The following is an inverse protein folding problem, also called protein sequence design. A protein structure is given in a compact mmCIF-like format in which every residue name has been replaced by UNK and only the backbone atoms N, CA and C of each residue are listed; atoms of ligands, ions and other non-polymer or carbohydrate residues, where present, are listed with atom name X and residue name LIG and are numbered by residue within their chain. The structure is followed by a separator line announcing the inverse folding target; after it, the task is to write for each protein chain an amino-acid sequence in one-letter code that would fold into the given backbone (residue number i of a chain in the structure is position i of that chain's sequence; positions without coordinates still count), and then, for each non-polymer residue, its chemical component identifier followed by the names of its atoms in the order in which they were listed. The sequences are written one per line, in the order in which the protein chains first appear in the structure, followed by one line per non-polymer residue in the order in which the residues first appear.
data_IF_756110161099
#
_entry.id   IF_756110161099
#
_cell.length_a   1.000
_cell.length_b   1.000
_cell.length_c   1.000
_cell.angle_alpha   90.00
_cell.angle_beta   90.00
_cell.angle_gamma   90.00
#
_symmetry.space_group_name_H-M   'P 1'
#
loop_
_entity.id
_entity.type
_entity.pdbx_description
1 polymer ?
#
# COMPACT_ATOMS: atom_id res chain seq x y z
N UNK A 1 -8.20 -1.07 -4.54
CA UNK A 1 -7.08 -0.74 -3.84
C UNK A 1 -6.14 -1.33 -4.16
N UNK A 2 -5.13 -0.37 -4.98
CA UNK A 2 -3.78 -0.57 -5.54
C UNK A 2 -2.69 -0.35 -4.46
N UNK A 3 -1.32 -0.33 -4.50
CA UNK A 3 -0.36 0.11 -3.88
C UNK A 3 1.15 0.93 -5.17
N UNK A 4 0.90 1.95 -4.79
CA UNK A 4 1.52 2.94 -5.45
C UNK A 4 3.58 3.22 -5.21
N UNK A 5 3.90 2.92 -5.51
CA UNK A 5 5.14 3.05 -5.29
C UNK A 5 5.70 4.70 -5.63
N UNK A 6 5.89 5.87 -5.57
CA UNK A 6 6.00 7.17 -5.46
C UNK A 6 7.15 7.78 -5.28
N UNK A 7 7.85 8.41 -6.33
CA UNK A 7 8.44 9.60 -5.86
C UNK A 7 8.07 11.15 -5.83
N UNK A 8 8.71 11.51 -4.95
CA UNK A 8 8.02 12.77 -4.75
C UNK A 8 8.71 14.21 -4.60
N UNK A 9 8.74 14.96 -5.44
CA UNK A 9 9.71 16.22 -5.21
C UNK A 9 8.75 17.42 -4.28
N UNK A 10 9.22 17.51 -3.06
CA UNK A 10 8.37 18.65 -2.16
C UNK A 10 8.52 19.97 -2.74
N UNK A 11 9.60 20.45 -3.45
CA UNK A 11 10.49 21.78 -3.51
C UNK A 11 11.40 21.68 -2.91
N UNK A 12 11.75 20.99 -2.13
CA UNK A 12 13.20 20.97 -0.96
C UNK A 12 13.80 19.74 -0.95
N UNK A 13 13.06 18.59 -0.91
CA UNK A 13 13.86 16.96 -1.05
C UNK A 13 13.04 16.27 -2.08
N UNK A 14 13.48 15.55 -2.69
CA UNK A 14 13.43 14.24 -3.62
C UNK A 14 13.25 12.67 -2.54
N UNK A 15 12.27 12.25 -2.11
CA UNK A 15 11.72 10.84 -1.52
C UNK A 15 10.87 10.19 -2.09
N UNK A 16 11.18 8.83 -1.40
CA UNK A 16 10.58 7.63 -2.09
C UNK A 16 9.33 7.14 -1.09
N UNK A 17 7.97 7.30 -1.59
CA UNK A 17 7.02 6.45 -0.74
C UNK A 17 6.21 5.31 -1.46
N UNK A 18 5.63 4.78 -0.28
CA UNK A 18 4.17 3.67 -0.98
C UNK A 18 2.81 4.88 -0.48
N UNK A 19 2.00 4.50 -1.30
CA UNK A 19 0.87 5.06 -0.86
C UNK A 19 -0.11 4.10 -1.68
N UNK A 20 -1.34 4.00 -0.79
CA UNK A 20 -2.62 2.89 -1.18
C UNK A 20 -3.80 3.88 -1.65
N UNK A 21 -3.94 3.30 -2.68
CA UNK A 21 -5.03 4.22 -3.98
C UNK A 21 -6.26 3.40 -4.31
N UNK A 22 -6.97 4.05 -4.93
CA UNK A 22 -7.85 3.11 -5.99
C UNK A 22 -7.72 2.98 -7.35
N UNK A 23 -7.21 4.44 -7.49
CA UNK A 23 -6.30 4.25 -8.97
C UNK A 23 -5.63 5.81 -8.75
N UNK A 24 -4.82 6.34 -10.11
CA UNK A 24 -3.65 7.14 -9.98
C UNK A 24 -4.62 8.69 -9.72
N UNK A 25 -5.44 8.48 -10.76
CA UNK A 25 -6.19 9.81 -10.44
C UNK A 25 -6.20 10.33 -9.25
N UNK A 26 -6.77 9.05 -8.02
CA UNK A 26 -7.25 9.97 -6.56
C UNK A 26 -5.96 9.87 -6.35
N UNK A 27 -4.93 9.54 -6.14
CA UNK A 27 -3.20 9.17 -5.70
C UNK A 27 -3.03 10.30 -6.36
N UNK A 28 -3.12 11.25 -7.24
CA UNK A 28 -2.67 12.97 -7.39
C UNK A 28 -3.67 13.82 -6.73
N UNK A 29 -4.75 13.63 -6.97
CA UNK A 29 -5.92 14.18 -5.72
C UNK A 29 -5.17 14.58 -4.33
N UNK A 30 -4.57 13.24 -3.99
CA UNK A 30 -4.23 13.88 -2.04
C UNK A 30 -3.25 14.28 -1.87
N UNK A 31 -1.84 14.89 -2.60
CA UNK A 31 -0.75 15.43 -3.16
C UNK A 31 -1.18 17.31 -3.92
N UNK A 32 -2.61 17.91 -3.66
CA UNK A 32 -2.66 18.79 -4.32
C UNK A 32 -1.83 19.69 -3.56
N UNK A 33 -0.74 20.21 -3.17
CA UNK A 33 -0.19 21.37 -3.36
C UNK A 33 1.71 21.03 -2.82
N UNK A 34 2.02 21.99 -3.50
CA UNK A 34 3.60 22.40 -3.66
C UNK A 34 4.59 21.65 -3.83
N UNK A 35 4.15 19.68 -4.00
CA UNK A 35 5.03 19.18 -4.45
C UNK A 35 4.30 18.68 -5.66
N UNK A 36 5.57 17.26 -6.94
CA UNK A 36 5.31 17.05 -7.74
C UNK A 36 5.84 15.54 -7.77
N UNK A 37 4.65 14.77 -8.01
CA UNK A 37 5.02 12.96 -8.39
C UNK A 37 6.40 13.32 -9.53
N UNK A 38 7.66 12.92 -9.15
CA UNK A 38 8.59 12.91 -10.75
C UNK A 38 8.17 10.84 -11.26
N UNK A 39 7.75 10.34 -10.06
CA UNK A 39 7.60 8.76 -10.76
C UNK A 39 6.27 8.46 -10.19
N UNK A 40 5.38 7.34 -10.86
CA UNK A 40 4.61 6.76 -9.88
C UNK A 40 4.50 5.26 -11.00
N UNK A 41 5.24 4.38 -10.00
CA UNK A 41 4.74 3.18 -10.39
C UNK A 41 3.59 2.11 -9.83
N UNK A 42 2.88 1.30 -9.95
CA UNK A 42 1.81 0.63 -9.62
C UNK A 42 2.86 -0.85 -9.16
N UNK A 43 3.17 -1.32 -7.63
CA UNK A 43 3.91 -2.51 -7.28
C UNK A 43 2.40 -3.02 -6.43
N UNK A 44 1.32 -2.90 -6.89
CA UNK A 44 0.19 -3.47 -6.03
C UNK A 44 0.62 -5.05 -6.35
N UNK A 45 0.95 -5.55 -7.34
CA UNK A 45 1.27 -7.51 -7.62
C UNK A 45 2.55 -7.69 -7.04
N UNK A 46 3.93 -7.13 -6.59
CA UNK A 46 4.89 -7.41 -5.76
C UNK A 46 4.50 -7.27 -4.46
N UNK A 47 3.80 -7.35 -3.95
CA UNK A 47 2.63 -6.84 -2.80
C UNK A 47 1.67 -7.79 -2.39
N UNK A 48 0.94 -8.22 -3.46
CA UNK A 48 0.06 -8.89 -3.04
C UNK A 48 -0.24 -10.35 -3.81
N UNK A 49 0.93 -11.09 -3.18
CA UNK A 49 1.19 -12.59 -3.17
C UNK A 49 0.69 -13.44 -2.45
N UNK A 50 0.94 -14.90 -2.69
CA UNK A 50 0.20 -16.12 -2.15
C UNK A 50 1.03 -15.60 -0.65
N UNK A 51 2.41 -15.07 -0.19
CA UNK A 51 2.73 -14.99 1.05
C UNK A 51 2.67 -13.90 1.54
N UNK A 52 1.72 -12.75 0.83
CA UNK A 52 1.57 -11.76 1.91
C UNK A 52 0.78 -11.68 3.24
N UNK A 53 -0.48 -12.44 3.17
CA UNK A 53 -0.83 -13.00 4.45
C UNK A 53 -0.20 -13.34 5.55
N UNK A 54 0.82 -14.11 5.10
CA UNK A 54 1.56 -14.90 6.15
C UNK A 54 2.67 -13.66 6.95
N UNK A 55 3.41 -13.08 5.84
CA UNK A 55 4.20 -11.92 6.36
C UNK A 55 3.52 -10.87 7.03
N UNK A 56 2.18 -10.17 6.80
CA UNK A 56 2.02 -9.58 7.51
C UNK A 56 1.57 -9.90 9.21
N UNK A 57 0.79 -11.22 8.84
CA UNK A 57 0.47 -11.61 9.91
C UNK A 57 1.84 -11.83 11.10
N UNK A 58 3.11 -11.78 10.69
CA UNK A 58 4.27 -12.32 11.01
C UNK A 58 4.54 -11.05 11.93
N UNK A 59 4.21 -9.90 10.91
CA UNK A 59 4.86 -8.64 11.08
C UNK A 59 3.90 -8.18 11.99
N UNK A 60 2.83 -8.20 11.94
CA UNK A 60 1.73 -7.77 13.36
C UNK A 60 2.02 -7.91 14.66
N UNK A 61 2.43 -9.90 14.51
CA UNK A 61 2.73 -10.25 15.51
C UNK A 61 3.71 -9.52 16.44
N UNK A 62 4.92 -9.55 15.57
CA UNK A 62 6.10 -9.10 16.04
C UNK A 62 6.32 -7.89 16.62
N UNK A 63 5.26 -6.70 16.24
CA UNK A 63 5.37 -5.68 16.56
C UNK A 63 4.19 -5.29 17.38
N UNK A 64 3.85 -6.31 18.06
CA UNK A 64 3.00 -6.40 19.63
C UNK A 64 1.23 -5.97 19.30
N UNK A 65 0.30 -5.97 18.13
CA UNK A 65 -0.51 -5.88 17.54
C UNK A 65 -1.24 -7.88 18.26
N UNK A 66 -2.46 -7.08 18.98
CA UNK A 66 -3.70 -8.54 19.07
C UNK A 66 -3.92 -9.01 18.33
N UNK A 67 -4.30 -10.09 18.36
CA UNK A 67 -5.07 -11.07 17.88
C UNK A 67 -5.92 -10.81 17.24
N UNK A 68 -7.00 -9.81 17.75
CA UNK A 68 -8.26 -9.55 16.98
C UNK A 68 -7.96 -8.58 15.81
N UNK A 69 -7.34 -7.96 15.99
CA UNK A 69 -6.74 -6.96 14.74
C UNK A 69 -6.10 -7.70 13.86
N UNK A 70 -5.35 -8.38 14.29
CA UNK A 70 -4.18 -8.93 13.80
C UNK A 70 -5.26 -10.14 12.29
N UNK A 71 -5.79 -10.97 13.10
CA UNK A 71 -7.12 -11.51 11.90
C UNK A 71 -7.84 -10.79 10.89
N UNK A 72 -8.18 -9.70 11.70
CA UNK A 72 -9.37 -8.26 11.27
C UNK A 72 -8.47 -8.01 9.40
N UNK A 73 -7.28 -7.54 9.88
CA UNK A 73 -6.28 -6.94 8.65
C UNK A 73 -5.97 -8.21 7.82
N UNK A 74 -5.34 -9.10 8.77
CA UNK A 74 -5.09 -10.31 7.26
C UNK A 74 -6.10 -11.20 6.75
N UNK A 75 -7.41 -10.89 7.08
CA UNK A 75 -8.57 -11.12 6.57
C UNK A 75 -9.29 -10.34 5.20
N UNK A 76 -8.95 -8.75 5.50
CA UNK A 76 -9.69 -7.80 4.61
C UNK A 76 -8.35 -7.58 3.81
N UNK A 77 -7.28 -8.18 3.77
CA UNK A 77 -6.40 -8.22 2.77
C UNK A 77 -6.27 -9.93 1.92
N UNK A 78 -6.54 -10.73 2.56
CA UNK A 78 -7.06 -12.14 1.64
C UNK A 78 -8.52 -12.46 0.83
N UNK A 79 -9.37 -11.27 1.41
CA UNK A 79 -10.45 -10.98 0.59
C UNK A 79 -10.36 -9.98 -0.52
N UNK A 80 -9.21 -9.16 -0.55
CA UNK A 80 -9.06 -7.93 -1.26
C UNK A 80 -8.22 -8.95 -2.64
N UNK A 81 -7.18 -9.45 -2.53
CA UNK A 81 -6.25 -10.80 -2.96
C UNK A 81 -7.56 -11.46 -3.74
N UNK A 82 -8.44 -12.34 -3.69
CA UNK A 82 -9.54 -13.17 -4.09
C UNK A 82 -10.11 -11.98 -5.12
N UNK A 83 -10.41 -11.32 -4.49
CA UNK A 83 -11.29 -10.37 -5.44
C UNK A 83 -9.86 -9.79 -6.52
N UNK A 84 -9.14 -9.56 -6.93
CA UNK A 84 -8.48 -9.24 -7.84
C UNK A 84 -7.84 -10.67 -8.48
N UNK A 85 -8.26 -11.41 -8.27
CA UNK A 85 -7.71 -12.66 -9.20
C UNK A 85 -9.10 -13.48 -9.50
N UNK A 86 -10.24 -12.80 -9.76
CA UNK A 86 -11.72 -13.38 -10.41
C UNK A 86 -11.88 -12.70 -11.38
#
# INVERSE_FOLDING_TARGET
MKLFECIVDDGKNVFKTLTAAQNKKELLSVYGGNGSFEKITDVTKDYFTDTSIDYLRECLIKTGWGKGETELITALLDEHIRKQNK
#
